data_IF_758831744736
#
_entry.id   IF_758831744736
#
_cell.length_a   1.000
_cell.length_b   1.000
_cell.length_c   1.000
_cell.angle_alpha   90.00
_cell.angle_beta   90.00
_cell.angle_gamma   90.00
#
_symmetry.space_group_name_H-M   'P 1'
#
loop_
_entity.id
_entity.type
_entity.pdbx_description
1 polymer ?
#
# COMPACT_ATOMS: atom_id res chain seq x y z
N UNK A 1 5.35 -5.32 13.68
CA UNK A 1 5.32 -4.47 12.03
C UNK A 1 3.41 -4.77 11.32
N UNK A 2 3.59 -3.96 10.48
CA UNK A 2 1.67 -4.45 9.35
C UNK A 2 2.33 -4.23 8.19
N UNK A 3 1.61 -4.69 7.52
CA UNK A 3 1.11 -5.05 6.11
C UNK A 3 0.24 -4.25 5.83
N UNK A 4 0.60 -3.04 4.97
CA UNK A 4 -0.42 -2.66 4.27
C UNK A 4 -0.72 -2.66 2.59
N UNK A 5 -2.43 -2.98 2.76
CA UNK A 5 -2.99 -3.45 1.72
C UNK A 5 -3.46 -2.23 0.74
N UNK A 6 -3.14 -1.88 -0.61
CA UNK A 6 -3.55 -0.70 -1.28
C UNK A 6 -4.02 -0.97 -2.76
N UNK A 7 -5.44 -0.61 -2.96
CA UNK A 7 -5.44 -0.69 -4.44
C UNK A 7 -5.11 0.72 -5.59
N UNK A 8 -4.50 0.72 -6.41
CA UNK A 8 -4.19 1.09 -7.60
C UNK A 8 -4.46 1.14 -9.13
N UNK A 9 -4.70 2.20 -9.29
CA UNK A 9 -5.15 2.03 -10.80
C UNK A 9 -4.39 1.41 -11.94
N UNK A 10 -2.90 1.57 -11.80
CA UNK A 10 -1.63 1.15 -12.50
C UNK A 10 -0.15 0.76 -11.72
N UNK A 11 0.44 0.88 -12.47
CA UNK A 11 1.69 0.00 -11.97
C UNK A 11 2.52 1.66 -11.88
N UNK A 12 2.33 1.84 -12.63
CA UNK A 12 3.03 3.71 -12.61
C UNK A 12 2.71 4.51 -11.33
N UNK A 13 1.17 4.41 -10.81
CA UNK A 13 0.73 4.91 -9.73
C UNK A 13 1.33 4.34 -8.53
N UNK A 14 1.19 2.65 -8.38
CA UNK A 14 1.81 2.02 -7.42
C UNK A 14 3.39 2.20 -7.29
N UNK A 15 4.37 2.27 -8.21
CA UNK A 15 5.23 2.89 -8.20
C UNK A 15 5.61 4.03 -7.76
N UNK A 16 5.14 4.78 -7.97
CA UNK A 16 5.26 6.60 -7.83
C UNK A 16 5.24 6.58 -6.07
N UNK A 17 4.17 6.08 -5.24
CA UNK A 17 3.62 6.01 -4.11
C UNK A 17 4.56 4.84 -3.61
N UNK A 18 4.96 3.93 -3.68
CA UNK A 18 6.11 2.70 -2.88
C UNK A 18 7.21 4.03 -2.96
N UNK A 19 8.02 4.57 -4.19
CA UNK A 19 9.44 4.89 -4.43
C UNK A 19 9.09 6.28 -2.96
N UNK A 20 8.22 7.00 -3.32
CA UNK A 20 8.05 8.31 -2.08
C UNK A 20 7.82 7.73 -1.00
N UNK A 21 7.23 7.18 -0.64
CA UNK A 21 7.43 6.23 0.86
C UNK A 21 8.99 5.64 1.40
N UNK A 22 9.28 4.82 0.48
CA UNK A 22 10.93 4.14 0.69
C UNK A 22 11.87 5.44 0.98
N UNK A 23 11.74 6.97 -0.08
CA UNK A 23 12.60 8.36 0.12
C UNK A 23 12.14 8.52 1.51
N UNK A 24 11.12 8.44 1.70
CA UNK A 24 10.86 9.45 3.54
C UNK A 24 10.84 8.15 4.58
N UNK A 25 11.68 7.10 4.25
CA UNK A 25 11.60 5.99 5.42
C UNK A 25 10.89 5.88 6.08
N UNK A 26 9.49 6.04 5.50
CA UNK A 26 8.17 5.28 6.26
C UNK A 26 8.17 3.66 6.12
N UNK A 27 8.82 3.09 5.05
CA UNK A 27 8.52 1.71 5.11
C UNK A 27 9.56 0.94 4.12
N UNK A 28 9.25 -0.76 4.68
CA UNK A 28 10.99 -1.37 4.54
C UNK A 28 10.70 -1.50 3.38
N UNK A 29 9.71 -1.80 2.91
CA UNK A 29 9.61 -2.94 1.50
C UNK A 29 8.17 -2.43 0.64
N UNK A 30 8.21 -2.82 -0.59
CA UNK A 30 6.86 -2.88 -1.24
C UNK A 30 6.85 -3.54 -1.97
N UNK A 31 5.67 -4.41 -2.59
CA UNK A 31 5.18 -5.17 -3.25
C UNK A 31 4.06 -5.39 -4.67
N UNK A 32 4.46 -5.62 -5.58
CA UNK A 32 3.42 -4.79 -6.51
C UNK A 32 2.96 -5.73 -7.47
N UNK A 33 1.91 -6.40 -7.76
CA UNK A 33 1.34 -7.08 -8.65
C UNK A 33 -0.27 -7.23 -8.51
N UNK A 34 -0.45 -6.95 -10.35
CA UNK A 34 -1.73 -7.35 -10.95
C UNK A 34 -2.45 -8.09 -10.21
N UNK A 35 -3.99 -7.16 -10.64
CA UNK A 35 -5.45 -7.98 -10.10
C UNK A 35 -6.35 -7.76 -10.97
N UNK A 36 -7.34 -8.36 -11.02
CA UNK A 36 -8.69 -8.35 -11.32
C UNK A 36 -9.72 -7.64 -10.61
N UNK A 37 -10.08 -6.39 -10.37
CA UNK A 37 -11.47 -6.19 -9.71
C UNK A 37 -12.78 -6.42 -10.21
N UNK A 38 -13.51 -6.68 -9.07
CA UNK A 38 -15.23 -6.91 -9.50
C UNK A 38 -16.19 -5.53 -8.62
N UNK A 39 -17.09 -5.02 -9.06
CA UNK A 39 -17.83 -4.47 -8.25
C UNK A 39 -18.76 -3.69 -8.33
N UNK A 40 -19.80 -3.42 -7.80
CA UNK A 40 -21.03 -2.49 -8.25
C UNK A 40 -20.67 -0.99 -8.48
N UNK A 41 -21.08 -0.83 -9.49
CA UNK A 41 -20.75 0.75 -9.97
C UNK A 41 -22.15 1.58 -10.86
N UNK A 42 -22.98 2.18 -9.86
CA UNK A 42 -23.82 2.96 -10.11
C UNK A 42 -25.23 1.60 -10.61
N UNK A 43 -25.39 1.02 -10.09
CA UNK A 43 -26.27 -0.59 -10.17
C UNK A 43 -25.37 -1.46 -11.53
N UNK A 44 -24.58 -1.14 -11.68
CA UNK A 44 -23.87 -1.96 -12.74
C UNK A 44 -22.70 -2.73 -12.17
N UNK A 45 -22.62 -4.02 -12.10
CA UNK A 45 -21.47 -5.06 -11.92
C UNK A 45 -20.36 -4.62 -12.90
N UNK A 46 -19.31 -4.30 -12.26
CA UNK A 46 -18.08 -3.21 -13.15
C UNK A 46 -16.54 -4.04 -12.72
N UNK A 47 -15.91 -4.54 -13.96
CA UNK A 47 -14.86 -5.28 -13.79
C UNK A 47 -13.69 -4.34 -14.03
N UNK A 48 -12.72 -4.53 -12.97
CA UNK A 48 -11.56 -3.34 -13.66
C UNK A 48 -10.22 -4.19 -13.18
N UNK A 49 -9.15 -3.28 -14.51
CA UNK A 49 -7.70 -4.35 -14.10
C UNK A 49 -7.06 -3.04 -13.13
N UNK A 50 -6.59 -3.72 -11.94
CA UNK A 50 -6.27 -2.85 -11.23
C UNK A 50 -4.81 -3.33 -10.50
N UNK A 51 -3.91 -2.33 -9.77
CA UNK A 51 -2.95 -3.07 -8.97
C UNK A 51 -2.69 -3.15 -7.44
N UNK A 52 -1.93 -4.14 -7.40
CA UNK A 52 -2.26 -4.33 -5.02
C UNK A 52 -1.08 -4.02 -5.03
N UNK A 53 -0.65 -2.79 -4.24
CA UNK A 53 0.66 -2.27 -3.63
C UNK A 53 0.41 -2.90 -1.98
N UNK A 54 1.48 -3.78 -1.99
CA UNK A 54 1.05 -4.21 -0.49
C UNK A 54 3.10 -3.66 -0.06
N UNK A 55 2.78 -3.06 1.32
CA UNK A 55 3.87 -2.42 1.84
C UNK A 55 4.14 -3.11 3.36
N UNK A 56 5.35 -3.03 3.41
CA UNK A 56 5.73 -3.99 4.66
C UNK A 56 6.24 -2.70 5.91
N UNK A 57 5.93 -2.33 7.03
CA UNK A 57 6.14 -1.17 7.83
C UNK A 57 6.12 -1.46 9.12
N UNK A 58 6.60 -0.46 10.05
CA UNK A 58 6.51 -0.55 11.10
C UNK A 58 4.91 -0.15 12.06
N UNK A 59 4.26 -0.45 12.79
CA UNK A 59 2.88 -0.09 12.84
C UNK A 59 3.25 1.65 13.26
N UNK A 60 4.22 2.07 14.12
CA UNK A 60 4.18 3.52 14.35
C UNK A 60 4.06 4.68 13.51
N UNK A 61 4.76 3.99 11.66
CA UNK A 61 4.71 4.89 10.82
C UNK A 61 3.10 5.20 10.18
N UNK A 62 2.14 3.97 10.80
CA UNK A 62 0.98 3.73 9.73
C UNK A 62 0.02 5.46 9.67
N UNK A 63 -0.03 6.40 10.61
CA UNK A 63 -0.80 7.40 10.20
C UNK A 63 -0.12 8.53 9.13
N UNK A 64 1.21 8.37 8.92
CA UNK A 64 2.09 9.02 8.07
C UNK A 64 1.76 8.50 6.81
N UNK A 65 1.95 7.29 6.36
CA UNK A 65 1.73 6.50 5.76
C UNK A 65 0.83 6.74 4.93
N UNK A 66 -0.50 6.94 5.87
CA UNK A 66 -1.67 7.00 5.14
C UNK A 66 -1.81 8.51 4.27
N UNK A 67 -1.45 9.56 5.37
CA UNK A 67 -1.51 10.61 5.06
C UNK A 67 -1.11 10.86 3.38
N UNK A 68 0.78 10.22 3.28
CA UNK A 68 1.35 10.27 2.30
C UNK A 68 0.38 9.84 0.90
N UNK A 69 0.06 8.58 1.29
CA UNK A 69 -1.07 7.67 0.21
C UNK A 69 -2.02 8.66 -0.35
N UNK A 70 -2.93 9.66 0.46
CA UNK A 70 -3.79 9.84 -0.17
C UNK A 70 -3.66 11.26 -0.75
N UNK A 71 -2.20 11.99 -0.39
CA UNK A 71 -1.97 12.75 -1.17
C UNK A 71 -1.07 12.49 -2.97
N UNK A 72 -0.65 11.18 -2.99
CA UNK A 72 -0.71 10.59 -4.01
C UNK A 72 -1.31 9.87 -4.94
N UNK A 73 -2.46 9.42 -4.01
CA UNK A 73 -3.44 8.38 -4.66
C UNK A 73 -4.45 9.43 -5.78
N UNK A 74 -4.79 8.97 -7.08
CA UNK A 74 -5.47 9.35 -7.64
C UNK A 74 -7.01 9.33 -7.21
N UNK A 75 -7.54 7.90 -6.77
CA UNK A 75 -8.82 7.58 -6.23
C UNK A 75 -8.97 8.80 -5.20
N UNK A 76 -10.28 9.58 -4.91
CA UNK A 76 -11.28 10.24 -4.03
C UNK A 76 -10.98 9.93 -2.75
N UNK A 77 -11.36 8.00 -2.57
CA UNK A 77 -11.41 7.27 -1.60
C UNK A 77 -10.53 6.27 -2.05
N UNK A 78 -9.31 6.47 -1.56
CA UNK A 78 -8.71 4.92 -1.42
C UNK A 78 -8.56 3.66 -0.36
N UNK A 79 -8.82 2.91 -1.06
CA UNK A 79 -8.78 1.89 -0.12
C UNK A 79 -7.12 1.75 0.70
N UNK A 80 -7.23 2.04 1.85
CA UNK A 80 -6.14 1.84 2.88
C UNK A 80 -6.14 0.45 3.63
N UNK A 81 -6.08 -0.78 4.01
CA UNK A 81 -6.21 -1.62 4.64
C UNK A 81 -4.93 -1.55 5.69
N UNK A 82 -5.22 -1.98 6.52
CA UNK A 82 -3.94 -2.49 7.77
C UNK A 82 -4.16 -3.60 8.71
N UNK A 83 -2.62 -4.42 8.49
CA UNK A 83 -2.91 -6.00 8.63
C UNK A 83 -1.82 -5.99 10.41
N UNK A 84 -2.06 -6.38 11.46
CA UNK A 84 -0.95 -6.46 12.34
C UNK A 84 -0.25 -7.94 11.91
N UNK A 85 0.98 -7.90 11.60
CA UNK A 85 1.79 -9.00 11.01
C UNK A 85 2.65 -9.74 12.38
N UNK A 86 2.90 -10.76 12.56
CA UNK A 86 4.26 -11.12 13.44
C UNK A 86 5.23 -12.00 12.30
N UNK A 87 6.36 -11.32 12.35
CA UNK A 87 7.39 -10.96 11.76
C UNK A 87 8.79 -12.16 12.10
N UNK A 88 9.50 -12.55 11.62
CA UNK A 88 10.92 -13.12 12.10
C UNK A 88 11.78 -11.61 12.51
N UNK A 89 12.19 -12.08 13.88
CA UNK A 89 12.71 -11.31 14.24
C UNK A 89 14.00 -10.39 13.53
N UNK A 90 14.74 -11.54 13.06
CA UNK A 90 15.96 -11.01 11.54
C UNK A 90 15.30 -9.77 10.86
N UNK A 91 14.25 -10.26 10.34
CA UNK A 91 13.22 -9.17 9.32
C UNK A 91 12.89 -7.87 10.14
N UNK A 92 12.63 -7.95 11.26
CA UNK A 92 12.05 -6.79 12.59
C UNK A 92 13.21 -5.88 12.10
N UNK A 93 14.28 -6.66 12.74
CA UNK A 93 15.29 -5.82 13.34
C UNK A 93 15.76 -5.04 12.09
N UNK A 94 15.68 -5.65 10.76
CA UNK A 94 16.56 -5.30 9.84
C UNK A 94 15.62 -4.06 9.15
N UNK A 95 14.44 -3.86 9.44
CA UNK A 95 12.94 -2.99 9.01
C UNK A 95 13.39 -1.72 9.85
N UNK A 96 13.85 -2.08 10.73
CA UNK A 96 13.66 -0.91 12.17
C UNK A 96 14.96 0.13 11.80
N UNK A 97 16.10 -0.50 11.17
CA UNK A 97 17.43 0.16 10.65
C UNK A 97 17.24 0.73 9.53
N UNK A 98 15.87 0.45 9.18
CA UNK A 98 16.11 1.86 7.78
C UNK A 98 15.85 3.31 7.76
#
# INVERSE_FOLDING_TARGET
MILLYITCKDNTEAKKIAKNLLNKKLIACANIFPIESFYNWKGKLTQDKEVVLILKALDKNYKKIQEEVKKLHSYDIPFIGKINVKVNKEYETWAKNK
#
